data_IF_574127187186
#
_entry.id   IF_574127187186
#
_cell.length_a   1.000
_cell.length_b   1.000
_cell.length_c   1.000
_cell.angle_alpha   90.00
_cell.angle_beta   90.00
_cell.angle_gamma   90.00
#
_symmetry.space_group_name_H-M   'P 1'
#
loop_
_entity.id
_entity.type
_entity.pdbx_description
1 polymer ?
2 polymer ?
3 polymer ?
#
# COMPACT_ATOMS: atom_id res chain seq x y z
N UNK A 1 7.00 15.91 -3.81
CA UNK A 1 8.13 16.43 -3.00
C UNK A 1 8.47 15.48 -1.86
N UNK A 2 7.45 15.05 -1.12
CA UNK A 2 7.64 14.14 0.00
C UNK A 2 7.49 12.69 -0.44
N UNK A 3 6.86 12.46 -1.59
CA UNK A 3 6.65 11.12 -2.11
C UNK A 3 7.89 10.62 -2.87
N UNK A 4 8.74 9.88 -2.17
CA UNK A 4 9.95 9.34 -2.78
C UNK A 4 9.76 7.87 -3.16
N UNK A 5 9.70 7.60 -4.46
CA UNK A 5 9.52 6.25 -4.93
C UNK A 5 10.81 5.58 -5.34
N UNK A 6 11.02 4.35 -4.88
CA UNK A 6 12.23 3.60 -5.20
C UNK A 6 13.43 4.14 -4.44
N UNK A 7 13.18 4.76 -3.29
CA UNK A 7 14.24 5.32 -2.48
C UNK A 7 14.90 4.23 -1.62
N UNK A 8 16.18 3.98 -1.88
CA UNK A 8 16.91 2.96 -1.15
C UNK A 8 17.13 3.40 0.31
N UNK A 9 17.13 2.43 1.21
CA UNK A 9 17.33 2.71 2.63
C UNK A 9 18.63 3.49 2.85
N UNK A 10 19.72 2.98 2.29
CA UNK A 10 21.02 3.63 2.43
C UNK A 10 20.97 5.06 1.93
N UNK A 11 20.13 5.30 0.92
CA UNK A 11 19.98 6.64 0.35
C UNK A 11 19.28 7.58 1.33
N UNK A 12 18.13 7.15 1.83
CA UNK A 12 17.37 7.95 2.79
C UNK A 12 18.25 8.44 3.92
N UNK A 13 18.90 7.50 4.61
CA UNK A 13 19.78 7.83 5.72
C UNK A 13 20.86 8.82 5.28
N UNK A 14 21.47 8.54 4.12
CA UNK A 14 22.53 9.39 3.60
C UNK A 14 22.01 10.80 3.32
N UNK A 15 20.71 10.94 3.16
CA UNK A 15 20.10 12.23 2.89
C UNK A 15 19.68 12.92 4.18
N UNK A 16 19.09 12.16 5.09
CA UNK A 16 18.64 12.71 6.37
C UNK A 16 19.82 12.84 7.34
N UNK A 17 20.86 12.06 7.11
CA UNK A 17 22.05 12.10 7.97
C UNK A 17 22.54 13.53 8.15
N UNK A 18 22.55 13.99 9.40
CA UNK A 18 22.99 15.34 9.70
C UNK A 18 21.95 16.39 9.36
N UNK A 19 20.73 15.95 9.07
CA UNK A 19 19.64 16.87 8.75
C UNK A 19 18.87 17.28 10.00
N UNK A 20 18.70 18.58 10.17
CA UNK A 20 17.98 19.12 11.31
C UNK A 20 16.64 18.40 11.49
N UNK A 21 16.04 18.56 12.67
CA UNK A 21 14.76 17.92 12.96
C UNK A 21 13.64 18.52 12.13
N UNK A 22 12.65 17.70 11.80
CA UNK A 22 11.52 18.16 11.01
C UNK A 22 11.53 17.59 9.60
N UNK A 23 12.67 17.09 9.17
CA UNK A 23 12.80 16.52 7.84
C UNK A 23 12.27 15.09 7.80
N UNK A 24 11.31 14.84 6.91
CA UNK A 24 10.71 13.51 6.77
C UNK A 24 10.33 13.24 5.32
N UNK A 25 10.20 11.96 4.98
CA UNK A 25 9.83 11.57 3.62
C UNK A 25 9.40 10.10 3.58
N UNK A 26 8.51 9.78 2.64
CA UNK A 26 8.03 8.42 2.49
C UNK A 26 8.88 7.64 1.48
N UNK A 27 9.04 6.34 1.72
CA UNK A 27 9.83 5.51 0.83
C UNK A 27 9.35 4.06 0.86
N UNK A 28 9.48 3.38 -0.27
CA UNK A 28 9.05 1.98 -0.37
C UNK A 28 9.98 1.08 0.42
N UNK A 29 9.40 0.22 1.26
CA UNK A 29 10.18 -0.70 2.07
C UNK A 29 10.93 -1.70 1.19
N UNK A 30 12.07 -2.19 1.69
CA UNK A 30 12.87 -3.15 0.95
C UNK A 30 12.37 -4.57 1.16
N UNK A 31 12.18 -4.95 2.43
CA UNK A 31 11.71 -6.28 2.77
C UNK A 31 10.19 -6.29 2.94
N UNK A 32 9.51 -5.34 2.31
CA UNK A 32 8.06 -5.25 2.40
C UNK A 32 7.48 -4.71 1.09
N UNK A 33 6.99 -5.61 0.22
CA UNK A 33 6.40 -5.23 -1.07
C UNK A 33 5.10 -4.45 -0.90
N UNK A 34 4.94 -3.39 -1.69
CA UNK A 34 3.75 -2.58 -1.60
C UNK A 34 3.55 -1.97 -0.22
N UNK A 35 4.65 -1.63 0.43
CA UNK A 35 4.59 -1.05 1.77
C UNK A 35 5.43 0.23 1.84
N UNK A 36 4.86 1.28 2.40
CA UNK A 36 5.55 2.56 2.53
C UNK A 36 6.26 2.64 3.87
N UNK A 37 7.13 3.65 4.01
CA UNK A 37 7.88 3.85 5.24
C UNK A 37 8.04 5.34 5.54
N UNK A 38 7.84 5.71 6.80
CA UNK A 38 7.96 7.10 7.21
C UNK A 38 9.37 7.39 7.72
N UNK A 39 10.10 8.22 6.97
CA UNK A 39 11.46 8.57 7.35
C UNK A 39 11.48 9.88 8.13
N UNK A 40 12.30 9.93 9.17
CA UNK A 40 12.41 11.12 10.00
C UNK A 40 13.79 11.23 10.63
N UNK A 41 14.49 12.32 10.34
CA UNK A 41 15.83 12.54 10.89
C UNK A 41 15.76 12.98 12.34
N UNK A 42 15.93 12.03 13.26
CA UNK A 42 15.90 12.32 14.68
C UNK A 42 17.19 13.02 15.12
N UNK A 43 17.46 12.98 16.42
CA UNK A 43 18.66 13.61 16.97
C UNK A 43 19.89 12.75 16.71
N UNK A 44 20.44 12.86 15.49
CA UNK A 44 21.62 12.10 15.09
C UNK A 44 21.25 10.67 14.68
N UNK A 45 19.96 10.42 14.46
CA UNK A 45 19.50 9.10 14.06
C UNK A 45 18.23 9.21 13.22
N UNK A 46 18.24 8.55 12.06
CA UNK A 46 17.09 8.58 11.17
C UNK A 46 16.21 7.35 11.37
N UNK A 47 14.99 7.57 11.88
CA UNK A 47 14.05 6.48 12.12
C UNK A 47 13.22 6.20 10.87
N UNK A 48 12.64 5.00 10.81
CA UNK A 48 11.83 4.62 9.67
C UNK A 48 10.69 3.68 10.08
N UNK A 49 9.48 4.22 10.13
CA UNK A 49 8.31 3.44 10.50
C UNK A 49 7.72 2.74 9.29
N UNK A 50 7.19 1.54 9.49
CA UNK A 50 6.60 0.76 8.40
C UNK A 50 5.14 1.13 8.17
N UNK A 51 4.78 1.32 6.90
CA UNK A 51 3.42 1.67 6.54
C UNK A 51 2.91 0.79 5.41
N UNK A 52 1.60 0.55 5.38
CA UNK A 52 0.99 -0.29 4.35
C UNK A 52 0.26 0.56 3.32
N UNK A 53 0.38 0.18 2.06
CA UNK A 53 -0.27 0.92 0.97
C UNK A 53 -0.75 -0.04 -0.12
N UNK A 54 -1.87 0.31 -0.75
CA UNK A 54 -2.44 -0.51 -1.80
C UNK A 54 -1.45 -0.67 -2.96
N UNK A 55 -1.55 -1.80 -3.67
CA UNK A 55 -0.66 -2.06 -4.79
C UNK A 55 -1.04 -1.26 -6.02
N UNK A 56 -1.97 -1.76 -6.85
CA UNK A 56 -2.41 -1.08 -8.06
C UNK A 56 -2.95 0.31 -7.79
N UNK A 57 -3.05 1.12 -8.83
CA UNK A 57 -3.59 2.47 -8.70
C UNK A 57 -5.08 2.42 -8.41
N UNK A 58 -5.84 1.60 -9.16
CA UNK A 58 -7.28 1.46 -8.98
C UNK A 58 -7.62 1.00 -7.56
N UNK A 59 -8.65 1.60 -6.94
CA UNK A 59 -9.08 1.22 -5.60
C UNK A 59 -10.02 0.02 -5.70
N UNK A 60 -9.76 -1.02 -4.93
CA UNK A 60 -10.59 -2.20 -4.99
C UNK A 60 -11.95 -1.95 -4.33
N UNK A 61 -13.06 -2.26 -5.03
CA UNK A 61 -14.40 -2.07 -4.50
C UNK A 61 -14.84 -3.21 -3.59
N UNK A 62 -15.89 -2.99 -2.78
CA UNK A 62 -16.41 -4.00 -1.86
C UNK A 62 -17.30 -5.03 -2.57
N UNK A 63 -17.62 -6.11 -1.86
CA UNK A 63 -18.46 -7.16 -2.40
C UNK A 63 -19.92 -6.96 -2.02
N UNK A 64 -20.84 -7.73 -2.64
CA UNK A 64 -22.27 -7.62 -2.35
C UNK A 64 -22.57 -7.66 -0.85
N UNK A 65 -23.79 -7.25 -0.49
CA UNK A 65 -24.19 -7.24 0.91
C UNK A 65 -23.98 -8.60 1.57
N UNK A 66 -23.93 -9.65 0.75
CA UNK A 66 -23.72 -11.00 1.26
C UNK A 66 -22.30 -11.16 1.79
N UNK A 67 -21.99 -12.32 2.40
CA UNK A 67 -20.66 -12.59 2.96
C UNK A 67 -19.55 -12.25 1.97
N UNK A 68 -18.61 -11.35 2.35
CA UNK A 68 -17.51 -10.95 1.49
C UNK A 68 -16.30 -11.88 1.62
N UNK A 69 -15.91 -12.54 0.51
CA UNK A 69 -14.76 -13.46 0.51
C UNK A 69 -13.43 -12.72 0.51
N UNK A 70 -12.55 -13.09 1.44
CA UNK A 70 -11.25 -12.45 1.54
C UNK A 70 -11.34 -10.94 1.50
N UNK A 71 -12.26 -10.39 2.30
CA UNK A 71 -12.44 -8.94 2.36
C UNK A 71 -11.19 -8.25 2.89
N UNK A 72 -10.60 -7.40 2.05
CA UNK A 72 -9.39 -6.67 2.42
C UNK A 72 -9.30 -5.34 1.68
N UNK A 73 -9.87 -4.27 2.26
CA UNK A 73 -9.86 -2.94 1.65
C UNK A 73 -8.45 -2.49 1.29
N UNK A 74 -8.36 -1.54 0.35
CA UNK A 74 -7.07 -1.02 -0.09
C UNK A 74 -6.71 0.28 0.64
N UNK A 75 -7.58 0.73 1.55
CA UNK A 75 -7.34 1.95 2.30
C UNK A 75 -5.95 1.93 2.94
N UNK A 76 -5.53 3.08 3.46
CA UNK A 76 -4.23 3.19 4.11
C UNK A 76 -4.32 2.76 5.57
N UNK A 77 -3.22 2.19 6.08
CA UNK A 77 -3.19 1.74 7.47
C UNK A 77 -1.82 1.96 8.08
N UNK A 78 -1.80 2.38 9.35
CA UNK A 78 -0.55 2.64 10.05
C UNK A 78 -0.74 2.55 11.56
N UNK A 79 -0.08 1.58 12.18
CA UNK A 79 -0.21 1.40 13.61
C UNK A 79 -1.63 1.13 14.05
N UNK A 80 -2.07 1.80 15.11
CA UNK A 80 -3.43 1.63 15.62
C UNK A 80 -4.41 2.61 14.97
N UNK A 81 -4.07 3.07 13.77
CA UNK A 81 -4.94 4.01 13.05
C UNK A 81 -4.77 3.88 11.54
N UNK A 82 -5.84 4.17 10.81
CA UNK A 82 -5.82 4.09 9.35
C UNK A 82 -5.95 5.47 8.73
N UNK A 83 -5.67 5.56 7.43
CA UNK A 83 -5.76 6.83 6.72
C UNK A 83 -6.21 6.62 5.28
N UNK A 84 -6.59 7.72 4.62
CA UNK A 84 -7.06 7.66 3.24
C UNK A 84 -5.89 7.47 2.27
N UNK A 85 -4.74 8.05 2.61
CA UNK A 85 -3.56 7.94 1.75
C UNK A 85 -2.31 8.41 2.48
N UNK A 86 -1.20 8.48 1.74
CA UNK A 86 0.08 8.90 2.31
C UNK A 86 -0.01 10.33 2.84
N UNK A 87 -0.55 11.26 2.05
CA UNK A 87 -0.69 12.66 2.45
C UNK A 87 -1.24 12.79 3.87
N UNK A 88 -2.34 12.08 4.14
CA UNK A 88 -2.95 12.10 5.45
C UNK A 88 -2.03 11.47 6.49
N UNK A 89 -1.36 10.40 6.09
CA UNK A 89 -0.44 9.70 6.98
C UNK A 89 0.67 10.65 7.43
N UNK A 90 1.42 11.17 6.47
CA UNK A 90 2.51 12.10 6.77
C UNK A 90 2.04 13.20 7.72
N UNK A 91 0.84 13.74 7.45
CA UNK A 91 0.29 14.80 8.28
C UNK A 91 0.16 14.33 9.72
N UNK A 92 -0.29 13.09 9.90
CA UNK A 92 -0.46 12.52 11.23
C UNK A 92 0.86 12.53 12.00
N UNK A 93 1.90 11.98 11.40
CA UNK A 93 3.21 11.93 12.02
C UNK A 93 3.69 13.32 12.39
N UNK A 94 3.31 14.31 11.58
CA UNK A 94 3.69 15.69 11.83
C UNK A 94 2.86 16.30 12.94
N UNK A 95 1.64 15.80 13.11
CA UNK A 95 0.74 16.30 14.15
C UNK A 95 0.85 15.48 15.43
N UNK A 96 1.34 14.25 15.30
CA UNK A 96 1.50 13.37 16.45
C UNK A 96 2.92 13.43 17.00
N UNK A 97 3.14 12.77 18.13
CA UNK A 97 4.47 12.75 18.76
C UNK A 97 5.12 11.38 18.61
N UNK A 98 5.06 10.84 17.40
CA UNK A 98 5.65 9.53 17.14
C UNK A 98 7.13 9.51 17.52
N UNK A 99 7.93 10.25 16.76
CA UNK A 99 9.36 10.34 17.01
C UNK A 99 9.70 11.66 17.70
N UNK A 100 10.99 11.88 17.93
CA UNK A 100 11.45 13.11 18.59
C UNK A 100 10.76 14.33 17.97
N UNK A 101 10.13 15.14 18.82
CA UNK A 101 9.42 16.34 18.38
C UNK A 101 8.55 16.05 17.17
N UNK A 102 7.92 17.09 16.63
CA UNK A 102 7.04 16.94 15.48
C UNK A 102 7.78 17.27 14.18
N UNK A 103 7.25 16.80 13.06
CA UNK A 103 7.86 17.05 11.77
C UNK A 103 7.65 18.51 11.34
N UNK A 104 8.52 19.00 10.48
CA UNK A 104 8.43 20.37 10.00
C UNK A 104 8.12 20.42 8.50
N UNK A 105 9.05 19.91 7.70
CA UNK A 105 8.87 19.90 6.25
C UNK A 105 9.60 18.72 5.62
N UNK A 106 9.21 18.34 4.38
CA UNK A 106 9.84 17.22 3.68
C UNK A 106 11.26 17.54 3.23
N UNK A 107 12.05 16.49 2.97
CA UNK A 107 13.42 16.67 2.54
C UNK A 107 13.52 17.65 1.38
N UNK A 108 12.46 17.70 0.57
CA UNK A 108 12.42 18.60 -0.58
C UNK A 108 12.10 20.02 -0.15
N UNK A 109 12.01 20.93 -1.12
CA UNK A 109 11.71 22.33 -0.84
C UNK A 109 11.06 22.99 -2.04
N UNK B 1 13.24 -11.07 17.82
CA UNK B 1 13.19 -11.72 16.48
C UNK B 1 12.29 -10.96 15.52
N UNK B 2 10.98 -10.85 15.83
CA UNK B 2 10.02 -10.14 14.99
C UNK B 2 10.18 -8.62 15.09
N UNK B 3 11.34 -8.12 14.67
CA UNK B 3 11.59 -6.69 14.72
C UNK B 3 12.06 -6.14 13.39
N UNK B 4 11.25 -6.27 12.33
CA UNK B 4 11.61 -5.77 11.00
C UNK B 4 11.59 -4.25 10.92
N UNK B 5 10.68 -3.64 11.69
CA UNK B 5 10.56 -2.19 11.71
C UNK B 5 10.16 -1.70 13.11
N UNK B 6 9.94 -0.39 13.22
CA UNK B 6 9.56 0.21 14.49
C UNK B 6 8.11 -0.11 14.83
N UNK B 7 7.19 0.35 13.98
CA UNK B 7 5.78 0.11 14.20
C UNK B 7 5.26 0.93 15.39
N UNK B 8 4.70 2.12 15.13
CA UNK B 8 4.17 2.98 16.19
C UNK B 8 2.91 2.41 16.84
N UNK B 9 3.07 1.88 18.05
CA UNK B 9 1.95 1.30 18.78
C UNK B 9 1.92 1.79 20.23
N UNK B 10 3.08 1.76 20.86
CA UNK B 10 3.19 2.21 22.25
C UNK B 10 2.18 1.49 23.15
N UNK B 11 2.43 0.20 23.38
CA UNK B 11 1.54 -0.60 24.22
C UNK B 11 2.35 -1.51 25.14
N UNK B 12 2.91 -2.57 24.58
CA UNK B 12 3.70 -3.52 25.36
C UNK B 12 2.93 -4.03 26.57
N UNK B 13 3.61 -4.75 27.44
CA UNK B 13 2.98 -5.30 28.64
C UNK B 13 3.26 -4.42 29.86
N UNK C 1 -6.26 -24.28 -10.47
CA UNK C 1 -6.53 -23.21 -11.46
C UNK C 1 -5.23 -22.55 -11.94
N UNK C 2 -4.56 -23.17 -12.92
CA UNK C 2 -3.30 -22.64 -13.46
C UNK C 2 -3.42 -21.18 -13.90
N UNK C 3 -4.55 -20.84 -14.49
CA UNK C 3 -4.80 -19.48 -14.95
C UNK C 3 -6.21 -19.34 -15.53
N UNK C 4 -7.18 -19.98 -14.88
CA UNK C 4 -8.56 -19.92 -15.33
C UNK C 4 -9.47 -19.35 -14.24
N UNK C 5 -9.94 -18.13 -14.47
CA UNK C 5 -10.82 -17.46 -13.51
C UNK C 5 -12.01 -16.83 -14.21
N UNK C 6 -12.92 -16.25 -13.43
CA UNK C 6 -14.10 -15.62 -13.98
C UNK C 6 -14.64 -14.53 -13.04
N UNK C 7 -15.13 -13.44 -13.63
CA UNK C 7 -15.67 -12.34 -12.85
C UNK C 7 -17.14 -12.57 -12.52
N UNK C 8 -17.51 -12.28 -11.27
CA UNK C 8 -18.89 -12.46 -10.82
C UNK C 8 -19.75 -11.25 -11.16
N UNK C 9 -19.11 -10.08 -11.21
CA UNK C 9 -19.82 -8.84 -11.53
C UNK C 9 -19.11 -8.07 -12.64
N UNK C 10 -19.73 -6.99 -13.09
CA UNK C 10 -19.16 -6.18 -14.16
C UNK C 10 -18.26 -5.08 -13.58
N UNK C 11 -16.96 -5.22 -13.79
CA UNK C 11 -15.99 -4.25 -13.29
C UNK C 11 -15.64 -3.24 -14.38
N UNK C 12 -15.47 -1.98 -13.97
CA UNK C 12 -15.13 -0.92 -14.90
C UNK C 12 -13.78 -0.29 -14.55
N UNK C 13 -12.95 -0.08 -15.57
CA UNK C 13 -11.63 0.51 -15.36
C UNK C 13 -11.49 1.82 -16.14
N UNK C 14 -10.71 2.75 -15.59
CA UNK C 14 -10.51 4.04 -16.24
C UNK C 14 -9.19 4.05 -17.00
N UNK C 15 -8.75 2.88 -17.44
CA UNK C 15 -7.51 2.78 -18.19
C UNK C 15 -6.32 2.49 -17.29
N UNK C 16 -6.43 2.86 -16.03
CA UNK C 16 -5.36 2.64 -15.07
C UNK C 16 -5.00 1.15 -14.98
N UNK C 17 -4.32 0.77 -13.91
CA UNK C 17 -3.92 -0.61 -13.71
C UNK C 17 -5.10 -1.55 -13.90
N UNK C 18 -6.31 -1.03 -13.65
CA UNK C 18 -7.53 -1.83 -13.80
C UNK C 18 -7.90 -2.03 -15.26
N UNK C 19 -8.78 -3.00 -15.52
CA UNK C 19 -9.23 -3.30 -16.87
C UNK C 19 -10.74 -3.50 -16.89
N UNK C 20 -11.44 -2.66 -17.66
CA UNK C 20 -12.89 -2.75 -17.76
C UNK C 20 -13.32 -4.14 -18.20
N UNK C 21 -14.02 -4.84 -17.31
CA UNK C 21 -14.50 -6.19 -17.61
C UNK C 21 -15.96 -6.36 -17.19
N UNK C 22 -16.67 -7.24 -17.90
CA UNK C 22 -18.07 -7.50 -17.62
C UNK C 22 -18.24 -8.61 -16.59
N UNK C 23 -19.48 -8.92 -16.26
CA UNK C 23 -19.77 -9.97 -15.28
C UNK C 23 -19.94 -11.32 -15.97
N UNK C 24 -19.59 -12.39 -15.25
CA UNK C 24 -19.71 -13.72 -15.80
C UNK C 24 -18.68 -14.02 -16.88
N UNK C 25 -17.68 -13.15 -17.00
CA UNK C 25 -16.62 -13.32 -17.99
C UNK C 25 -15.46 -14.13 -17.41
N UNK C 26 -14.83 -14.95 -18.25
CA UNK C 26 -13.71 -15.76 -17.83
C UNK C 26 -12.39 -15.06 -18.11
N UNK C 27 -11.56 -14.92 -17.09
CA UNK C 27 -10.27 -14.26 -17.23
C UNK C 27 -9.15 -15.13 -16.67
N UNK C 28 -7.93 -14.92 -17.17
CA UNK C 28 -6.78 -15.69 -16.71
C UNK C 28 -6.01 -14.91 -15.67
N UNK C 29 -6.19 -15.27 -14.40
CA UNK C 29 -5.50 -14.60 -13.30
C UNK C 29 -4.11 -15.19 -13.08
N UNK C 30 -3.10 -14.42 -13.45
CA UNK C 30 -1.71 -14.86 -13.29
C UNK C 30 -0.94 -13.92 -12.36
N UNK C 31 -1.67 -13.14 -11.57
CA UNK C 31 -1.04 -12.21 -10.65
C UNK C 31 -1.93 -11.87 -9.46
N UNK C 32 -1.31 -11.76 -8.29
CA UNK C 32 -2.04 -11.44 -7.06
C UNK C 32 -1.36 -10.31 -6.30
N UNK C 33 -2.02 -9.84 -5.24
CA UNK C 33 -1.48 -8.76 -4.43
C UNK C 33 -0.80 -9.31 -3.18
N UNK C 34 -0.01 -8.46 -2.52
CA UNK C 34 0.69 -8.87 -1.30
C UNK C 34 -0.29 -9.11 -0.16
N UNK C 35 -1.46 -8.46 -0.24
CA UNK C 35 -2.48 -8.61 0.79
C UNK C 35 -3.61 -9.52 0.32
N UNK C 36 -3.68 -9.78 -0.99
CA UNK C 36 -4.71 -10.63 -1.52
C UNK C 36 -6.01 -9.88 -1.77
N UNK C 37 -5.90 -8.57 -2.01
CA UNK C 37 -7.07 -7.74 -2.27
C UNK C 37 -7.31 -7.61 -3.77
N UNK C 38 -6.23 -7.45 -4.52
CA UNK C 38 -6.33 -7.30 -5.98
C UNK C 38 -6.01 -8.62 -6.69
N UNK C 39 -6.44 -8.71 -7.93
CA UNK C 39 -6.20 -9.92 -8.73
C UNK C 39 -5.90 -9.54 -10.18
N UNK C 40 -4.68 -9.83 -10.63
CA UNK C 40 -4.29 -9.52 -12.00
C UNK C 40 -4.83 -10.55 -12.98
N UNK C 41 -5.80 -10.13 -13.78
CA UNK C 41 -6.41 -11.02 -14.76
C UNK C 41 -5.86 -10.74 -16.16
N UNK C 42 -5.92 -11.76 -17.01
CA UNK C 42 -5.43 -11.63 -18.38
C UNK C 42 -6.32 -12.39 -19.35
N UNK C 43 -6.60 -11.79 -20.50
CA UNK C 43 -7.44 -12.41 -21.51
C UNK C 43 -6.93 -12.10 -22.91
N UNK C 44 -7.73 -12.43 -23.92
CA UNK C 44 -7.36 -12.20 -25.31
C UNK C 44 -7.09 -10.72 -25.57
N UNK C 45 -7.72 -9.87 -24.76
CA UNK C 45 -7.55 -8.43 -24.89
C UNK C 45 -6.26 -7.96 -24.23
N UNK C 46 -5.83 -8.68 -23.20
CA UNK C 46 -4.61 -8.33 -22.50
C UNK C 46 -4.71 -8.56 -21.00
N UNK C 47 -3.88 -7.86 -20.24
CA UNK C 47 -3.88 -7.99 -18.78
C UNK C 47 -4.74 -6.91 -18.14
N UNK C 48 -5.08 -7.11 -16.87
CA UNK C 48 -5.89 -6.13 -16.16
C UNK C 48 -5.95 -6.41 -14.67
N UNK C 49 -6.23 -5.36 -13.89
CA UNK C 49 -6.31 -5.50 -12.45
C UNK C 49 -7.77 -5.62 -11.99
N UNK C 50 -8.13 -6.81 -11.54
CA UNK C 50 -9.48 -7.07 -11.06
C UNK C 50 -9.49 -7.37 -9.57
N UNK C 51 -10.51 -6.88 -8.84
CA UNK C 51 -10.62 -7.10 -7.40
C UNK C 51 -10.47 -8.58 -7.03
N UNK C 52 -10.22 -8.85 -5.75
CA UNK C 52 -10.05 -10.21 -5.27
C UNK C 52 -11.40 -10.89 -5.02
N UNK C 53 -12.44 -10.08 -4.85
CA UNK C 53 -13.78 -10.62 -4.59
C UNK C 53 -14.63 -10.63 -5.86
N UNK C 54 -14.54 -9.56 -6.64
CA UNK C 54 -15.31 -9.46 -7.88
C UNK C 54 -14.96 -10.58 -8.85
N UNK C 55 -13.82 -11.25 -8.62
CA UNK C 55 -13.40 -12.35 -9.48
C UNK C 55 -13.36 -13.67 -8.72
N UNK C 56 -13.43 -14.78 -9.45
CA UNK C 56 -13.39 -16.10 -8.83
C UNK C 56 -13.08 -17.17 -9.86
N UNK C 57 -12.35 -18.23 -9.45
CA UNK C 57 -11.99 -19.34 -10.35
C UNK C 57 -13.20 -19.88 -11.12
N UNK C 58 -12.95 -20.41 -12.31
CA UNK C 58 -14.01 -20.97 -13.13
C UNK C 58 -14.58 -22.25 -12.51
N UNK C 59 -15.68 -22.72 -13.06
CA UNK C 59 -16.33 -23.93 -12.56
C UNK C 59 -15.49 -25.16 -12.90
N UNK C 60 -14.91 -25.77 -11.87
CA UNK C 60 -14.08 -26.96 -12.05
C UNK C 60 -14.68 -28.16 -11.31
#
# INVERSE_FOLDING_TARGET
SWYWGRLSRQEAVALLQGQRHGVFLVRDSSTSPGDYVLSVSENSRVSHYIINSSGPRPPVPPSPAQPPPGVSPSRLRIGDQEFDSLPALLEFYKIHYLDTTTLIEPVSR
EPGPYAQPSVNTK
DPNLFVALYDFVASGDNTLSITKGEKLRVLGYNHNGEWCEAQTKNGQGWVPSNYITPVNSK
#
